data_IF_402495973377
#
_entry.id   IF_402495973377
#
_cell.length_a   1.000
_cell.length_b   1.000
_cell.length_c   1.000
_cell.angle_alpha   90.00
_cell.angle_beta   90.00
_cell.angle_gamma   90.00
#
_symmetry.space_group_name_H-M   'P 1'
#
loop_
_entity.id
_entity.type
_entity.pdbx_description
1 polymer ?
#
# COMPACT_ATOMS: atom_id res chain seq x y z
N UNK A 1 3.66 -18.62 84.24
CA UNK A 1 4.02 -17.28 84.08
C UNK A 1 2.69 -16.71 83.05
N UNK A 2 1.36 -16.22 83.15
CA UNK A 2 1.12 -14.98 84.15
C UNK A 2 1.25 -13.73 83.43
N UNK A 3 0.92 -12.47 83.25
CA UNK A 3 -0.51 -12.20 83.28
C UNK A 3 -0.63 -10.64 82.25
N UNK A 4 -2.00 -10.35 82.24
CA UNK A 4 -2.74 -9.52 82.19
C UNK A 4 -2.50 -8.43 81.22
N UNK A 5 -3.67 -7.71 80.71
CA UNK A 5 -4.17 -6.80 80.05
C UNK A 5 -4.84 -5.73 81.90
N UNK A 6 -5.60 -4.57 81.45
CA UNK A 6 -5.78 -3.62 80.89
C UNK A 6 -6.03 -2.80 81.80
N UNK A 7 -6.24 -1.34 80.74
CA UNK A 7 -7.29 0.01 81.93
C UNK A 7 -7.59 0.99 80.66
N UNK A 8 -8.72 0.58 80.73
CA UNK A 8 -9.91 1.84 80.51
C UNK A 8 -10.48 2.59 81.73
N UNK A 9 -11.34 3.20 81.14
CA UNK A 9 -12.18 5.00 81.62
C UNK A 9 -11.58 6.45 82.46
N UNK A 10 -12.33 7.27 82.20
CA UNK A 10 -13.79 7.54 82.28
C UNK A 10 -13.71 8.84 81.37
N UNK A 11 -14.65 9.29 81.09
CA UNK A 11 -15.52 10.91 81.47
C UNK A 11 -15.61 11.43 82.96
N UNK A 12 -15.61 12.87 82.27
CA UNK A 12 -16.97 14.08 82.29
C UNK A 12 -16.17 15.38 82.73
N UNK A 13 -17.70 15.88 81.83
CA UNK A 13 -18.42 17.28 82.26
C UNK A 13 -17.78 18.61 82.10
N UNK A 14 -18.54 20.02 81.57
CA UNK A 14 -18.49 21.12 81.10
C UNK A 14 -19.20 21.94 80.21
N UNK A 15 -20.00 22.62 80.74
CA UNK A 15 -21.29 22.92 80.39
C UNK A 15 -20.95 24.67 79.56
N UNK A 16 -22.07 25.53 78.94
CA UNK A 16 -22.60 26.17 78.73
C UNK A 16 -21.97 27.92 78.42
N UNK A 17 -22.37 28.46 77.27
CA UNK A 17 -22.60 30.13 76.80
C UNK A 17 -21.73 30.93 76.60
N UNK A 18 -22.35 31.68 75.63
CA UNK A 18 -21.88 33.11 75.47
C UNK A 18 -20.86 33.62 74.26
N UNK A 19 -21.68 34.07 73.23
CA UNK A 19 -22.11 35.37 72.57
C UNK A 19 -20.60 36.07 72.16
N UNK A 20 -20.64 36.11 71.02
CA UNK A 20 -20.20 37.58 70.34
C UNK A 20 -19.90 37.32 68.72
N UNK A 21 -20.03 37.95 68.09
CA UNK A 21 -19.79 37.67 66.53
C UNK A 21 -18.50 38.16 66.04
N UNK A 22 -17.65 37.53 64.83
CA UNK A 22 -17.50 38.38 63.44
C UNK A 22 -17.66 37.82 62.44
N UNK A 23 -18.18 38.66 61.41
CA UNK A 23 -18.93 38.31 60.45
C UNK A 23 -17.51 38.10 59.63
N UNK A 24 -17.60 37.30 58.28
CA UNK A 24 -16.74 36.98 57.29
C UNK A 24 -18.04 36.50 56.48
N UNK A 25 -17.48 37.22 55.36
CA UNK A 25 -18.31 37.33 53.96
C UNK A 25 -18.40 36.32 53.24
N UNK A 26 -18.88 35.63 52.85
CA UNK A 26 -18.99 34.38 51.79
C UNK A 26 -19.02 35.34 50.24
N UNK A 27 -17.59 34.67 49.98
CA UNK A 27 -17.57 35.02 48.78
C UNK A 27 -16.93 33.44 47.80
N UNK A 28 -18.19 33.19 46.94
CA UNK A 28 -18.31 32.06 45.97
C UNK A 28 -17.74 32.85 44.62
N UNK A 29 -16.32 31.86 44.62
CA UNK A 29 -15.79 32.03 43.25
C UNK A 29 -15.65 31.14 42.25
N UNK A 30 -15.97 31.12 41.20
CA UNK A 30 -16.28 30.51 40.09
C UNK A 30 -16.02 28.89 39.88
N UNK A 31 -16.83 27.92 39.58
CA UNK A 31 -16.11 26.77 39.59
C UNK A 31 -15.74 26.64 37.91
N UNK A 32 -14.27 26.76 37.72
CA UNK A 32 -13.78 26.71 36.23
C UNK A 32 -12.05 26.83 36.30
N UNK A 33 -11.37 26.29 37.30
CA UNK A 33 -10.22 26.47 37.41
C UNK A 33 -9.50 25.00 37.37
N UNK A 34 -9.82 24.49 37.96
CA UNK A 34 -9.48 22.75 38.20
C UNK A 34 -9.61 22.05 36.88
N UNK A 35 -10.72 22.09 36.18
CA UNK A 35 -10.41 21.76 34.76
C UNK A 35 -9.60 22.20 34.11
N UNK A 36 -9.64 23.28 34.26
CA UNK A 36 -8.17 24.17 33.47
C UNK A 36 -6.62 23.58 33.36
N UNK A 37 -6.59 24.22 34.55
CA UNK A 37 -5.39 23.00 35.39
C UNK A 37 -4.59 21.64 34.75
N UNK A 38 -5.97 20.75 34.89
CA UNK A 38 -6.07 19.28 34.40
C UNK A 38 -5.42 19.31 33.00
N UNK A 39 -6.14 19.73 32.18
CA UNK A 39 -5.95 20.22 30.64
C UNK A 39 -4.86 20.81 30.11
N UNK A 40 -4.23 21.57 31.02
CA UNK A 40 -2.85 22.36 30.96
C UNK A 40 -2.02 21.81 31.16
N UNK A 41 -2.28 20.46 32.11
CA UNK A 41 -1.11 19.51 32.78
C UNK A 41 -1.16 18.58 31.81
N UNK A 42 -2.55 17.85 30.89
CA UNK A 42 -2.42 17.01 30.16
C UNK A 42 -1.86 17.75 28.94
N UNK A 43 -1.56 18.86 28.33
CA UNK A 43 -0.89 19.65 27.08
C UNK A 43 0.26 19.59 27.40
N UNK A 44 1.25 19.38 28.58
CA UNK A 44 2.79 19.53 28.65
C UNK A 44 3.48 18.41 28.73
N UNK A 45 2.27 17.17 28.90
CA UNK A 45 3.00 15.60 29.19
C UNK A 45 2.40 15.40 27.29
N UNK A 46 3.35 15.71 26.53
CA UNK A 46 3.47 14.16 25.37
C UNK A 46 3.19 12.86 25.67
N UNK A 47 3.52 12.75 26.89
CA UNK A 47 3.66 11.22 27.72
C UNK A 47 1.90 10.52 27.49
N UNK A 48 1.60 9.58 27.41
CA UNK A 48 0.43 8.89 26.99
C UNK A 48 -0.08 8.97 28.74
N UNK A 49 -1.81 8.55 28.68
CA UNK A 49 -2.06 8.94 30.20
C UNK A 49 -1.70 7.02 30.09
N UNK A 50 -0.94 6.96 31.59
CA UNK A 50 -0.11 5.49 31.76
C UNK A 50 -2.12 4.23 32.15
N UNK A 51 -1.56 3.57 30.88
CA UNK A 51 -3.17 3.24 30.69
C UNK A 51 -3.39 2.53 29.30
N UNK A 52 -3.04 3.49 27.91
CA UNK A 52 -3.68 3.39 27.13
C UNK A 52 -2.74 2.38 26.47
N UNK A 53 -3.54 1.30 26.39
CA UNK A 53 -2.75 0.10 25.39
C UNK A 53 -2.80 0.87 23.72
N UNK A 54 -0.90 0.94 23.80
CA UNK A 54 -0.05 1.07 23.17
C UNK A 54 -0.82 -0.17 21.54
N UNK A 55 -1.36 0.26 20.74
CA UNK A 55 -2.12 -0.65 19.64
C UNK A 55 -1.23 -1.23 19.03
N UNK A 56 -0.92 -2.51 18.92
CA UNK A 56 0.12 -3.27 18.33
C UNK A 56 0.03 -2.84 17.00
N UNK A 57 -1.20 -2.76 16.27
CA UNK A 57 -1.78 -2.53 14.81
C UNK A 57 -2.10 -0.77 14.33
N UNK A 58 -1.48 -0.68 13.54
CA UNK A 58 -2.00 0.67 13.19
C UNK A 58 -3.63 0.71 12.47
N UNK A 59 -4.36 1.89 12.57
CA UNK A 59 -5.42 1.95 12.46
C UNK A 59 -5.73 2.44 10.76
N UNK A 60 -6.94 2.42 10.29
CA UNK A 60 -6.92 2.38 8.69
C UNK A 60 -6.87 3.78 8.04
N UNK A 61 -6.66 4.76 9.66
CA UNK A 61 -6.18 6.29 8.93
C UNK A 61 -5.20 6.50 9.18
N UNK A 62 -4.43 5.59 10.14
CA UNK A 62 -2.66 5.95 10.37
C UNK A 62 -1.81 5.49 8.92
N UNK A 63 -2.38 4.12 8.61
CA UNK A 63 -1.74 3.13 7.45
C UNK A 63 -2.12 4.34 6.10
N UNK A 64 -3.11 4.69 5.92
CA UNK A 64 -3.73 5.97 4.79
C UNK A 64 -2.57 6.99 4.58
N UNK A 65 -2.88 7.68 5.92
CA UNK A 65 -1.52 8.78 6.43
C UNK A 65 -0.86 8.62 6.01
N UNK A 66 0.36 7.05 6.02
CA UNK A 66 1.92 6.97 5.75
C UNK A 66 1.73 6.41 4.07
N UNK A 67 0.54 6.04 3.60
CA UNK A 67 0.34 6.18 2.15
C UNK A 67 0.53 7.20 1.71
N UNK A 68 -0.61 8.46 1.98
CA UNK A 68 0.02 9.68 1.67
C UNK A 68 1.49 10.07 1.66
N UNK A 69 1.85 10.10 2.87
CA UNK A 69 3.12 10.44 2.69
C UNK A 69 3.99 9.92 2.01
N UNK A 70 4.11 8.89 2.26
CA UNK A 70 5.05 8.49 0.62
C UNK A 70 5.02 8.99 -0.61
N UNK A 71 3.96 8.71 -0.90
CA UNK A 71 3.57 9.05 -2.28
C UNK A 71 3.87 10.49 -2.55
N UNK A 72 3.72 11.24 -1.42
CA UNK A 72 4.16 12.51 -1.77
C UNK A 72 5.67 12.97 -2.00
N UNK A 73 6.50 11.66 -1.17
CA UNK A 73 7.46 12.18 -1.16
C UNK A 73 8.39 11.58 -2.73
N UNK A 74 7.02 10.20 -3.03
CA UNK A 74 7.44 9.54 -4.26
C UNK A 74 7.02 10.75 -5.56
N UNK A 75 6.02 11.75 -5.80
CA UNK A 75 5.94 12.70 -6.62
C UNK A 75 6.93 13.06 -6.91
N UNK A 76 7.94 13.90 -6.10
CA UNK A 76 8.72 15.03 -5.98
C UNK A 76 10.19 14.30 -6.26
N UNK A 77 10.00 12.45 -6.71
CA UNK A 77 11.61 11.73 -6.90
C UNK A 77 11.58 12.13 -8.56
N UNK A 78 12.97 12.46 -9.28
CA UNK A 78 13.08 12.66 -10.50
C UNK A 78 12.78 11.37 -11.51
N UNK A 79 12.21 11.75 -12.82
CA UNK A 79 11.94 11.13 -13.70
C UNK A 79 12.81 9.63 -14.15
N UNK A 80 13.90 10.08 -14.10
CA UNK A 80 15.28 9.28 -14.27
C UNK A 80 14.98 8.12 -13.10
N UNK A 81 14.95 8.41 -11.68
CA UNK A 81 14.85 7.78 -10.73
C UNK A 81 14.14 6.27 -10.64
N UNK A 82 13.01 7.02 -10.89
CA UNK A 82 11.27 6.24 -11.30
C UNK A 82 12.11 5.54 -12.64
N UNK A 83 11.94 5.85 -13.36
CA UNK A 83 12.39 5.57 -14.96
C UNK A 83 13.62 3.84 -14.49
N UNK A 84 14.26 4.20 -13.74
CA UNK A 84 15.57 3.06 -13.78
C UNK A 84 15.14 2.16 -12.49
N UNK A 85 14.54 2.57 -11.31
CA UNK A 85 13.60 1.88 -10.32
C UNK A 85 12.55 0.92 -11.03
N UNK A 86 11.49 1.62 -12.07
CA UNK A 86 10.93 0.45 -12.93
C UNK A 86 11.73 -0.40 -14.06
N UNK A 87 12.90 0.07 -14.66
CA UNK A 87 13.38 -0.99 -15.44
C UNK A 87 13.20 -2.23 -14.46
N UNK A 88 14.10 -2.20 -12.96
CA UNK A 88 14.89 -2.98 -12.18
C UNK A 88 13.52 -4.23 -11.89
N UNK A 89 12.52 -3.22 -11.30
CA UNK A 89 11.10 -3.59 -11.37
C UNK A 89 10.54 -4.97 -12.37
N UNK A 90 10.48 -4.13 -13.79
CA UNK A 90 10.26 -5.15 -14.56
C UNK A 90 11.13 -6.47 -14.99
N UNK A 91 12.79 -5.98 -14.53
CA UNK A 91 13.10 -7.04 -14.90
C UNK A 91 13.22 -8.34 -13.43
N UNK A 92 13.00 -7.74 -12.30
CA UNK A 92 12.58 -8.81 -11.49
C UNK A 92 11.29 -9.76 -11.88
N UNK A 93 10.44 -9.42 -12.33
CA UNK A 93 9.11 -9.89 -12.70
C UNK A 93 9.72 -11.28 -13.83
N UNK A 94 10.80 -11.24 -14.32
CA UNK A 94 11.61 -11.99 -15.45
C UNK A 94 12.11 -13.64 -14.02
N UNK A 95 12.19 -13.03 -13.50
CA UNK A 95 12.95 -14.03 -12.16
C UNK A 95 11.46 -14.89 -12.14
N UNK A 96 9.68 -14.26 -11.35
CA UNK A 96 8.85 -15.01 -11.55
C UNK A 96 8.70 -15.97 -12.34
N UNK A 97 8.54 -15.61 -13.58
CA UNK A 97 8.09 -16.20 -15.34
C UNK A 97 9.24 -17.43 -15.02
N UNK A 98 10.66 -17.16 -14.59
CA UNK A 98 11.82 -18.03 -14.92
C UNK A 98 11.55 -19.39 -14.28
N UNK A 99 11.11 -19.28 -12.70
CA UNK A 99 11.20 -19.74 -11.97
C UNK A 99 9.80 -20.34 -11.58
N UNK A 100 8.74 -19.96 -12.04
CA UNK A 100 7.44 -20.90 -12.07
C UNK A 100 7.49 -21.66 -13.50
N UNK A 101 8.17 -20.95 -14.76
CA UNK A 101 7.78 -22.44 -15.71
C UNK A 101 9.29 -23.21 -15.38
N UNK A 102 10.05 -23.03 -14.91
CA UNK A 102 11.40 -24.01 -14.65
C UNK A 102 10.93 -25.05 -13.43
N UNK A 103 9.96 -24.55 -12.42
CA UNK A 103 9.57 -26.05 -11.41
C UNK A 103 8.24 -26.33 -12.07
N UNK A 104 7.66 -26.10 -12.69
CA UNK A 104 6.34 -26.46 -13.34
C UNK A 104 6.66 -27.41 -14.24
N UNK A 105 7.93 -27.22 -14.93
CA UNK A 105 8.73 -28.65 -15.78
C UNK A 105 9.12 -29.75 -15.22
N UNK A 106 10.01 -29.48 -13.97
CA UNK A 106 10.74 -29.88 -13.30
C UNK A 106 9.55 -30.60 -12.76
N UNK A 107 8.78 -30.70 -12.13
CA UNK A 107 7.42 -31.23 -11.66
C UNK A 107 6.86 -32.07 -12.29
N UNK A 108 6.91 -32.27 -13.68
CA UNK A 108 5.95 -33.15 -14.70
C UNK A 108 4.92 -32.18 -15.07
N UNK A 109 4.77 -30.89 -14.99
CA UNK A 109 3.59 -30.15 -15.27
C UNK A 109 2.79 -30.04 -14.09
N UNK A 110 2.84 -30.23 -12.55
CA UNK A 110 2.16 -30.26 -11.79
C UNK A 110 2.05 -28.52 -11.29
N UNK A 111 1.50 -27.78 -11.94
CA UNK A 111 1.11 -26.43 -11.73
C UNK A 111 1.08 -25.65 -10.39
N UNK A 112 0.49 -26.25 -9.34
CA UNK A 112 0.65 -25.70 -8.22
C UNK A 112 2.46 -25.79 -7.00
N UNK A 113 3.35 -26.93 -7.79
CA UNK A 113 4.40 -26.83 -7.42
C UNK A 113 5.16 -25.45 -8.22
N UNK A 114 5.30 -25.24 -9.29
CA UNK A 114 5.73 -24.07 -9.90
C UNK A 114 4.96 -22.53 -9.63
N UNK A 115 3.82 -22.93 -8.74
CA UNK A 115 2.90 -21.56 -8.49
C UNK A 115 3.74 -21.28 -7.29
N UNK A 116 4.12 -22.23 -6.58
CA UNK A 116 5.14 -21.85 -4.81
C UNK A 116 5.80 -20.58 -5.19
N UNK A 117 6.98 -20.53 -6.39
CA UNK A 117 8.07 -19.89 -6.71
C UNK A 117 7.98 -18.40 -7.83
N UNK A 118 6.40 -18.15 -7.76
CA UNK A 118 5.70 -17.33 -8.38
C UNK A 118 5.86 -16.15 -7.72
N UNK A 119 6.06 -16.08 -6.28
CA UNK A 119 5.92 -14.67 -5.67
C UNK A 119 7.15 -13.91 -5.93
N UNK A 120 8.11 -14.86 -6.00
CA UNK A 120 10.09 -14.39 -5.55
C UNK A 120 10.11 -13.23 -6.57
N UNK A 121 9.98 -13.06 -7.44
CA UNK A 121 9.85 -11.86 -8.18
C UNK A 121 9.42 -10.69 -7.36
N UNK A 122 8.41 -10.78 -7.37
CA UNK A 122 7.89 -9.87 -6.42
C UNK A 122 8.15 -9.28 -4.91
N UNK A 123 8.52 -10.24 -4.59
CA UNK A 123 9.14 -9.90 -3.00
C UNK A 123 10.63 -9.22 -3.37
N UNK A 124 10.99 -9.28 -4.41
CA UNK A 124 12.64 -8.21 -4.89
C UNK A 124 12.04 -7.01 -5.21
N UNK A 125 10.83 -7.23 -5.39
CA UNK A 125 10.32 -5.88 -5.88
C UNK A 125 9.72 -5.26 -4.56
N UNK A 126 8.90 -5.41 -3.53
CA UNK A 126 8.30 -5.21 -2.90
C UNK A 126 9.21 -4.61 -1.66
N UNK A 127 10.47 -5.83 -1.68
CA UNK A 127 11.48 -5.92 -0.53
C UNK A 127 12.27 -4.94 -1.07
N UNK A 128 12.71 -4.32 -1.95
CA UNK A 128 13.48 -3.61 -2.87
C UNK A 128 13.14 -2.25 -3.04
N UNK A 129 12.22 -2.24 -2.94
CA UNK A 129 11.55 -0.66 -3.22
C UNK A 129 11.72 -0.43 -4.65
N UNK A 130 11.24 -0.95 -5.65
CA UNK A 130 11.05 -1.03 -6.63
C UNK A 130 9.80 -0.48 -7.35
N UNK A 131 9.52 0.07 -8.17
CA UNK A 131 8.81 0.87 -8.87
C UNK A 131 7.71 -0.23 -9.92
N UNK A 132 6.62 -0.28 -9.22
CA UNK A 132 5.76 -1.52 -10.10
C UNK A 132 4.84 -0.66 -10.75
N UNK A 133 3.91 -1.05 -11.31
CA UNK A 133 3.21 -0.22 -12.24
C UNK A 133 1.52 -0.18 -11.62
N UNK A 134 1.34 -1.65 -11.05
CA UNK A 134 0.49 -2.05 -10.41
C UNK A 134 0.09 -1.63 -8.65
N UNK A 135 1.09 -1.50 -7.91
CA UNK A 135 1.40 -1.31 -6.82
C UNK A 135 1.46 0.84 -6.82
N UNK A 136 1.52 1.38 -7.82
CA UNK A 136 1.21 2.72 -8.06
C UNK A 136 -0.22 3.27 -8.60
N UNK A 137 -0.97 1.89 -8.68
CA UNK A 137 -2.68 2.09 -8.60
C UNK A 137 -3.26 2.72 -7.15
N UNK A 138 -2.16 2.31 -5.63
CA UNK A 138 -2.97 3.02 -4.59
C UNK A 138 -2.18 4.17 -4.50
N UNK A 139 -0.69 4.62 -3.81
CA UNK A 139 -0.28 5.82 -3.07
C UNK A 139 -0.70 7.08 -4.30
N UNK A 140 -0.73 7.17 -5.45
CA UNK A 140 -0.37 8.25 -6.37
C UNK A 140 -2.27 8.37 -6.51
N UNK A 141 -3.00 7.51 -6.56
CA UNK A 141 -4.38 7.12 -6.57
C UNK A 141 -4.62 8.47 -5.23
N UNK A 142 -4.35 7.93 -3.89
CA UNK A 142 -4.96 8.46 -3.08
C UNK A 142 -4.27 10.30 -2.88
N UNK A 143 -3.39 10.74 -3.53
CA UNK A 143 -3.03 11.91 -3.77
C UNK A 143 -3.71 12.74 -4.23
N UNK A 144 -4.21 12.22 -5.43
CA UNK A 144 -5.52 12.87 -6.24
C UNK A 144 -6.95 12.75 -5.74
N UNK A 145 -6.52 11.66 -4.80
CA UNK A 145 -8.50 11.48 -4.16
C UNK A 145 -8.20 12.61 -3.42
N UNK A 146 -7.17 13.04 -2.45
CA UNK A 146 -7.08 14.31 -1.24
C UNK A 146 -6.34 15.10 -1.85
N UNK A 147 -6.80 15.35 -3.14
CA UNK A 147 -6.38 16.48 -4.17
C UNK A 147 -4.70 17.42 -3.95
N UNK A 148 -3.90 16.46 -3.64
CA UNK A 148 -2.16 16.76 -3.58
C UNK A 148 -1.58 16.95 -5.00
N UNK A 149 -2.26 15.64 -5.54
CA UNK A 149 -1.83 15.64 -7.16
C UNK A 149 -3.06 15.70 -8.06
N UNK A 150 -2.48 16.21 -9.10
CA UNK A 150 -3.33 16.08 -10.35
C UNK A 150 -3.37 14.81 -11.09
N UNK A 151 -4.30 15.03 -12.10
CA UNK A 151 -4.71 13.59 -13.04
C UNK A 151 -3.31 13.72 -13.75
N UNK A 152 -3.15 14.72 -14.38
CA UNK A 152 -1.99 14.40 -15.33
C UNK A 152 -0.59 13.67 -14.76
N UNK A 153 -0.43 14.60 -13.51
CA UNK A 153 0.56 13.98 -12.82
C UNK A 153 0.41 12.36 -12.21
N UNK A 154 -0.56 12.20 -12.10
CA UNK A 154 -0.49 10.50 -12.02
C UNK A 154 -0.63 10.14 -13.11
N UNK A 155 -1.09 10.23 -14.27
CA UNK A 155 -0.50 9.80 -15.84
C UNK A 155 0.83 9.60 -16.12
N UNK A 156 1.86 10.56 -15.52
CA UNK A 156 2.63 10.94 -15.92
C UNK A 156 3.92 9.82 -15.02
N UNK A 157 3.45 9.76 -14.11
CA UNK A 157 4.00 8.72 -13.16
C UNK A 157 3.57 7.05 -13.86
N UNK A 158 2.58 7.07 -13.63
CA UNK A 158 1.74 5.89 -14.24
C UNK A 158 2.51 5.29 -15.46
N UNK A 159 2.85 6.26 -17.20
CA UNK A 159 3.38 6.10 -17.57
C UNK A 159 5.26 5.77 -17.96
N UNK A 160 5.49 6.59 -17.12
CA UNK A 160 7.22 6.50 -16.47
C UNK A 160 7.25 5.24 -16.42
N UNK A 161 6.58 4.75 -15.05
CA UNK A 161 6.76 3.37 -14.49
C UNK A 161 6.32 2.26 -15.63
N UNK A 162 5.24 2.44 -15.97
CA UNK A 162 5.09 1.08 -17.10
C UNK A 162 5.48 0.97 -17.95
N UNK A 163 6.51 2.37 -18.68
CA UNK A 163 7.04 1.82 -19.72
C UNK A 163 8.48 1.23 -19.04
N UNK A 164 8.96 1.62 -17.68
CA UNK A 164 9.99 1.07 -17.07
C UNK A 164 9.93 -0.41 -17.11
N UNK A 165 8.69 -0.72 -16.36
CA UNK A 165 8.53 -2.02 -16.20
C UNK A 165 8.07 -2.77 -17.45
N UNK A 166 7.90 -2.61 -18.56
CA UNK A 166 7.80 -3.24 -20.08
C UNK A 166 8.96 -3.50 -20.42
N UNK A 167 10.00 -2.58 -20.67
CA UNK A 167 10.91 -2.53 -20.96
C UNK A 167 12.12 -3.58 -20.23
N UNK A 168 12.16 -3.73 -18.86
CA UNK A 168 12.66 -4.51 -18.15
C UNK A 168 12.12 -5.95 -18.55
N UNK A 169 11.03 -6.12 -18.23
CA UNK A 169 10.16 -7.44 -18.72
C UNK A 169 10.45 -8.12 -20.00
N UNK A 170 10.82 -7.34 -20.75
CA UNK A 170 11.02 -7.51 -22.01
C UNK A 170 12.66 -8.02 -22.46
N UNK A 171 13.61 -7.04 -21.81
CA UNK A 171 14.67 -7.57 -21.91
C UNK A 171 15.35 -9.04 -21.07
N UNK A 172 14.27 -8.96 -20.09
CA UNK A 172 14.78 -10.63 -19.44
C UNK A 172 13.94 -11.52 -20.26
N UNK A 173 12.80 -11.39 -20.79
CA UNK A 173 12.24 -12.43 -21.71
C UNK A 173 12.80 -12.38 -22.61
N UNK A 174 13.85 -11.14 -23.69
CA UNK A 174 14.82 -11.66 -24.84
C UNK A 174 15.60 -12.40 -24.24
N UNK A 175 16.25 -12.65 -22.92
CA UNK A 175 17.25 -13.45 -22.61
C UNK A 175 16.82 -14.38 -22.14
N UNK A 176 15.70 -15.10 -21.71
CA UNK A 176 15.59 -16.19 -21.61
C UNK A 176 14.70 -16.69 -23.08
N UNK A 177 14.68 -15.78 -23.97
CA UNK A 177 14.44 -16.71 -25.12
C UNK A 177 15.24 -17.32 -25.89
N UNK A 178 15.81 -16.41 -25.63
CA UNK A 178 17.50 -15.91 -26.76
C UNK A 178 19.02 -16.90 -25.76
N UNK A 179 18.80 -17.12 -24.80
CA UNK A 179 20.25 -17.47 -24.08
C UNK A 179 20.93 -19.04 -23.76
N UNK A 180 19.85 -19.85 -23.90
CA UNK A 180 19.70 -20.98 -22.87
C UNK A 180 19.51 -20.75 -21.66
N UNK A 181 19.10 -19.94 -21.06
CA UNK A 181 18.93 -20.06 -19.78
C UNK A 181 17.73 -20.95 -19.35
N UNK A 182 16.70 -20.95 -20.45
CA UNK A 182 15.85 -22.04 -20.65
C UNK A 182 16.43 -23.23 -21.44
N UNK A 183 16.34 -24.64 -21.09
CA UNK A 183 16.51 -26.04 -21.89
C UNK A 183 15.47 -25.75 -23.20
N UNK A 184 15.72 -26.75 -23.90
CA UNK A 184 14.97 -26.76 -25.09
C UNK A 184 13.82 -27.10 -24.79
N UNK A 185 13.55 -28.28 -23.60
CA UNK A 185 12.29 -28.79 -22.97
C UNK A 185 11.35 -27.81 -22.08
N UNK A 186 12.48 -27.18 -21.51
CA UNK A 186 11.54 -25.73 -20.65
C UNK A 186 11.38 -24.52 -21.17
N UNK A 187 11.90 -24.47 -22.54
CA UNK A 187 11.35 -23.45 -23.51
C UNK A 187 9.56 -23.72 -23.90
N UNK A 188 9.61 -25.12 -24.28
CA UNK A 188 8.70 -25.42 -24.63
C UNK A 188 7.15 -25.06 -23.68
N UNK A 189 7.31 -25.31 -22.10
CA UNK A 189 6.99 -25.39 -21.15
C UNK A 189 6.65 -23.99 -21.16
N UNK A 190 7.33 -23.22 -21.42
CA UNK A 190 7.33 -21.73 -21.39
C UNK A 190 6.25 -20.83 -21.99
N UNK A 191 6.56 -21.78 -23.60
CA UNK A 191 5.53 -21.11 -24.95
C UNK A 191 3.79 -21.28 -24.10
N UNK A 192 3.92 -23.30 -23.87
CA UNK A 192 2.71 -23.60 -23.61
C UNK A 192 1.89 -22.14 -22.22
N UNK A 193 2.53 -22.16 -21.27
CA UNK A 193 2.18 -21.48 -20.33
C UNK A 193 1.70 -19.83 -20.79
N UNK A 194 2.78 -19.40 -21.51
CA UNK A 194 2.36 -17.94 -22.22
C UNK A 194 1.17 -17.99 -23.10
N UNK A 195 0.65 -18.88 -23.84
CA UNK A 195 0.12 -18.99 -24.84
C UNK A 195 -1.52 -19.46 -24.19
N UNK A 196 -1.30 -19.76 -22.94
CA UNK A 196 -2.79 -19.81 -22.10
C UNK A 196 -3.46 -18.08 -21.62
N UNK A 197 -2.21 -17.17 -22.07
CA UNK A 197 -2.77 -15.83 -21.93
C UNK A 197 -3.92 -15.36 -23.38
N UNK A 198 -2.85 -15.81 -24.08
CA UNK A 198 -3.73 -15.46 -25.53
C UNK A 198 -4.58 -15.86 -25.71
N UNK A 199 -5.03 -17.32 -25.81
CA UNK A 199 -6.19 -17.64 -25.66
C UNK A 199 -7.41 -17.87 -24.19
N UNK A 200 -6.87 -17.03 -24.09
CA UNK A 200 -7.90 -16.34 -22.82
C UNK A 200 -8.64 -15.47 -23.61
N UNK A 201 -10.25 -15.45 -23.48
CA UNK A 201 -11.23 -14.01 -24.08
C UNK A 201 -10.68 -12.94 -23.40
N UNK A 202 -10.65 -11.93 -23.89
CA UNK A 202 -10.61 -10.26 -23.48
C UNK A 202 -11.95 -9.75 -22.66
N UNK A 203 -12.80 -10.33 -22.28
CA UNK A 203 -13.46 -9.76 -20.58
C UNK A 203 -13.37 -10.96 -20.08
N UNK A 204 -12.38 -12.35 -20.16
CA UNK A 204 -12.35 -13.26 -18.95
C UNK A 204 -10.91 -12.25 -18.09
N UNK A 205 -9.57 -11.93 -19.52
CA UNK A 205 -8.51 -11.24 -18.97
C UNK A 205 -9.36 -9.75 -18.08
N UNK A 206 -9.84 -9.17 -18.35
CA UNK A 206 -10.42 -7.67 -17.93
C UNK A 206 -11.13 -8.71 -16.45
N UNK A 207 -11.61 -9.01 -16.09
CA UNK A 207 -11.78 -9.18 -14.89
C UNK A 207 -10.68 -9.90 -14.08
N UNK A 208 -10.14 -10.98 -14.26
CA UNK A 208 -8.98 -11.85 -14.03
C UNK A 208 -8.22 -10.66 -13.51
N UNK A 209 -7.56 -9.87 -14.49
CA UNK A 209 -6.98 -8.46 -14.31
C UNK A 209 -7.14 -7.58 -12.71
N UNK A 210 -8.85 -7.08 -13.14
CA UNK A 210 -9.31 -6.50 -11.88
C UNK A 210 -9.50 -7.33 -10.34
N UNK A 211 -9.40 -8.49 -10.25
CA UNK A 211 -9.25 -9.31 -9.24
C UNK A 211 -7.27 -9.07 -9.10
N UNK A 212 -6.50 -9.81 -9.89
CA UNK A 212 -4.97 -9.35 -9.34
C UNK A 212 -4.86 -7.83 -9.19
N UNK A 213 -5.22 -7.22 -9.72
CA UNK A 213 -4.79 -5.39 -9.28
C UNK A 213 -5.62 -5.52 -7.83
N UNK A 214 -6.88 -5.51 -7.46
CA UNK A 214 -7.12 -5.26 -6.41
C UNK A 214 -6.87 -6.47 -5.05
N UNK A 215 -6.03 -7.13 -5.64
CA UNK A 215 -5.22 -8.18 -4.54
C UNK A 215 -3.75 -7.28 -4.50
N UNK A 216 -2.88 -6.88 -5.73
CA UNK A 216 -2.37 -6.02 -5.71
C UNK A 216 -2.29 -4.67 -4.69
N UNK A 217 -2.88 -4.06 -4.82
CA UNK A 217 -3.34 -3.00 -4.20
C UNK A 217 -3.49 -2.94 -2.86
N UNK A 218 -4.27 -3.99 -2.61
CA UNK A 218 -4.52 -4.97 -0.86
C UNK A 218 -2.65 -5.36 -0.33
N UNK A 219 -2.21 -5.61 -1.19
CA UNK A 219 -0.20 -5.90 -0.74
C UNK A 219 0.23 -4.70 -0.30
N UNK A 220 0.14 -3.31 -1.40
CA UNK A 220 0.51 -2.46 -0.54
C UNK A 220 -0.24 -1.52 0.47
N UNK A 221 -1.11 -1.53 0.40
CA UNK A 221 -1.86 -1.41 1.95
C UNK A 221 -1.10 -2.15 2.96
N UNK A 222 -0.97 -3.24 2.66
CA UNK A 222 -0.84 -4.02 4.42
C UNK A 222 0.92 -4.05 3.99
N UNK A 223 1.37 -3.53 3.01
CA UNK A 223 2.97 -3.23 3.50
C UNK A 223 3.38 -2.15 4.32
N UNK A 224 2.38 -0.94 4.29
CA UNK A 224 2.56 0.39 5.04
C UNK A 224 1.52 -0.39 6.30
N UNK A 225 1.05 -1.21 6.67
CA UNK A 225 0.65 -1.85 7.53
C UNK A 225 1.35 -2.41 8.34
N UNK A 226 2.17 -2.78 7.61
CA UNK A 226 3.30 -3.66 8.36
C UNK A 226 4.49 -3.31 9.12
N UNK A 227 5.11 -3.87 10.44
CA UNK A 227 6.01 -3.18 11.44
C UNK A 227 7.15 -3.82 11.13
N UNK A 228 7.62 -4.89 10.52
CA UNK A 228 8.46 -5.92 10.60
C UNK A 228 8.82 -6.63 9.15
N UNK A 229 10.15 -7.08 8.72
CA UNK A 229 10.67 -7.18 7.38
C UNK A 229 10.00 -8.81 7.25
N UNK A 230 9.94 -10.00 8.60
CA UNK A 230 9.56 -11.19 8.17
C UNK A 230 7.73 -10.78 7.95
N UNK A 231 7.20 -9.99 8.68
CA UNK A 231 5.14 -10.82 8.36
C UNK A 231 5.61 -9.90 6.71
N UNK A 232 6.46 -8.92 6.62
CA UNK A 232 5.81 -7.99 5.01
C UNK A 232 6.18 -9.01 4.05
N UNK A 233 7.60 -10.17 4.18
CA UNK A 233 8.08 -11.21 3.59
C UNK A 233 6.83 -12.47 3.37
N UNK A 234 6.28 -12.60 4.42
CA UNK A 234 5.16 -13.71 4.57
C UNK A 234 3.94 -13.07 3.75
N UNK A 235 3.52 -12.29 4.16
CA UNK A 235 2.43 -11.68 3.44
C UNK A 235 2.21 -11.12 2.30
N UNK A 236 3.32 -10.36 1.53
CA UNK A 236 3.95 -10.69 -0.11
C UNK A 236 3.51 -12.00 -0.51
N UNK A 237 4.17 -12.63 -0.14
CA UNK A 237 4.79 -14.03 -0.45
C UNK A 237 2.97 -14.53 -0.85
N UNK A 238 2.32 -14.83 0.47
CA UNK A 238 1.10 -15.73 -0.05
C UNK A 238 0.00 -14.94 -0.65
N UNK A 239 0.08 -13.74 -0.62
CA UNK A 239 -0.94 -12.42 -1.58
C UNK A 239 -0.77 -12.67 -3.03
N UNK A 240 0.83 -12.47 -3.51
CA UNK A 240 0.96 -12.83 -4.39
C UNK A 240 1.20 -14.32 -5.14
N UNK A 241 0.98 -15.33 -4.16
CA UNK A 241 0.56 -16.55 -4.95
C UNK A 241 -0.78 -16.88 -5.31
N UNK A 242 -1.92 -16.41 -4.75
CA UNK A 242 -3.21 -16.34 -4.71
C UNK A 242 -3.20 -15.78 -6.74
N UNK A 243 -2.02 -15.06 -6.95
CA UNK A 243 -2.42 -14.89 -8.90
C UNK A 243 -2.22 -16.24 -9.51
N UNK A 244 -1.04 -17.09 -9.53
CA UNK A 244 -1.10 -18.10 -10.14
C UNK A 244 -2.35 -19.53 -10.21
N UNK A 245 -2.43 -19.09 -8.47
CA UNK A 245 -3.71 -20.51 -7.93
C UNK A 245 -5.15 -20.00 -8.40
N UNK A 246 -5.30 -18.81 -8.47
CA UNK A 246 -6.64 -17.99 -9.14
C UNK A 246 -6.36 -17.94 -10.73
N UNK A 247 -5.52 -18.42 -11.32
CA UNK A 247 -5.53 -18.23 -12.85
C UNK A 247 -5.79 -16.57 -12.86
N UNK A 248 -5.23 -15.65 -12.05
CA UNK A 248 -5.25 -14.54 -12.16
C UNK A 248 -4.33 -13.76 -13.33
N UNK A 249 -4.06 -12.93 -14.00
CA UNK A 249 -2.90 -11.89 -14.85
C UNK A 249 -3.03 -10.52 -13.99
N UNK A 250 -1.19 -10.68 -14.02
CA UNK A 250 -0.53 -9.59 -13.55
C UNK A 250 -0.28 -8.81 -15.08
N UNK A 251 -0.59 -7.42 -15.53
CA UNK A 251 0.04 -6.95 -16.51
C UNK A 251 1.36 -6.55 -17.05
N UNK A 252 2.11 -6.96 -15.83
CA UNK A 252 3.94 -6.38 -16.62
C UNK A 252 4.25 -8.29 -16.45
N UNK A 253 3.60 -9.15 -15.81
CA UNK A 253 3.94 -10.46 -16.04
C UNK A 253 3.08 -11.27 -17.58
N UNK A 254 2.20 -10.70 -17.86
CA UNK A 254 1.42 -10.84 -19.21
C UNK A 254 2.13 -9.91 -20.55
N UNK A 255 2.81 -8.76 -20.03
CA UNK A 255 3.53 -8.20 -21.21
C UNK A 255 5.01 -8.97 -21.01
N UNK A 256 5.61 -9.70 -20.21
CA UNK A 256 6.57 -10.16 -19.93
C UNK A 256 6.60 -11.85 -21.13
N UNK A 257 5.15 -12.18 -20.43
CA UNK A 257 5.16 -13.41 -21.66
C UNK A 257 4.96 -13.28 -22.94
N UNK A 258 4.26 -11.76 -23.12
CA UNK A 258 4.13 -11.55 -24.33
C UNK A 258 5.07 -11.18 -25.23
N UNK A 259 6.14 -10.50 -24.59
CA UNK A 259 7.47 -10.69 -25.98
C UNK A 259 8.24 -11.56 -25.61
N UNK A 260 7.97 -12.69 -24.34
CA UNK A 260 8.78 -14.06 -24.87
C UNK A 260 7.95 -14.34 -26.09
N UNK A 261 6.79 -14.71 -26.47
CA UNK A 261 6.04 -15.17 -27.25
C UNK A 261 6.97 -14.58 -28.60
N UNK A 262 6.55 -13.75 -28.96
CA UNK A 262 7.10 -12.47 -29.61
C UNK A 262 8.76 -12.97 -30.10
N UNK A 263 9.40 -13.19 -29.49
CA UNK A 263 10.65 -13.18 -29.68
C UNK A 263 10.67 -14.14 -29.84
N UNK A 264 10.25 -15.45 -29.62
CA UNK A 264 9.99 -16.87 -30.05
C UNK A 264 9.32 -17.32 -31.38
N UNK A 265 8.36 -15.80 -32.26
CA UNK A 265 7.51 -15.82 -33.11
C UNK A 265 6.52 -16.62 -32.83
N UNK A 266 6.12 -16.97 -32.25
CA UNK A 266 4.59 -17.59 -31.87
C UNK A 266 3.60 -16.44 -31.82
N UNK A 267 3.80 -15.20 -31.38
CA UNK A 267 2.50 -14.41 -31.52
C UNK A 267 2.93 -12.72 -32.44
N UNK A 268 2.29 -12.36 -32.48
CA UNK A 268 2.09 -10.88 -33.43
C UNK A 268 2.11 -9.38 -31.96
N UNK A 269 2.93 -9.07 -31.96
CA UNK A 269 3.13 -8.32 -30.68
C UNK A 269 1.93 -7.55 -30.66
N UNK A 270 1.34 -6.54 -31.72
CA UNK A 270 0.67 -5.90 -32.11
C UNK A 270 -1.01 -6.32 -31.85
N UNK A 271 -1.03 -7.91 -31.79
CA UNK A 271 -1.99 -8.55 -31.31
C UNK A 271 -2.10 -9.06 -29.81
N UNK A 272 -1.04 -9.50 -29.43
CA UNK A 272 -1.27 -9.77 -28.15
C UNK A 272 -1.29 -8.06 -27.36
N UNK A 273 -0.77 -7.37 -27.97
CA UNK A 273 -0.43 -6.15 -26.75
C UNK A 273 -2.22 -5.64 -27.15
N UNK A 274 -2.67 -5.74 -27.94
CA UNK A 274 -4.35 -5.41 -27.29
C UNK A 274 -5.15 -6.51 -27.45
N UNK A 275 -5.42 -7.61 -27.51
CA UNK A 275 -6.19 -8.56 -27.28
C UNK A 275 -5.79 -9.24 -25.12
N UNK A 276 -4.76 -9.31 -25.14
CA UNK A 276 -3.80 -10.13 -23.84
C UNK A 276 -3.43 -9.34 -22.81
N UNK A 277 -2.61 -7.85 -23.35
CA UNK A 277 -1.81 -6.98 -22.08
C UNK A 277 -3.30 -5.93 -21.60
N UNK A 278 -3.75 -5.46 -23.12
CA UNK A 278 -4.48 -4.27 -22.73
C UNK A 278 -5.60 -4.41 -22.06
N UNK A 279 -6.47 -5.77 -21.82
CA UNK A 279 -7.61 -6.30 -21.14
C UNK A 279 -7.25 -6.31 -19.58
N UNK A 280 -6.38 -6.92 -19.53
CA UNK A 280 -5.52 -6.78 -18.30
C UNK A 280 -4.80 -5.81 -17.74
N UNK A 281 -4.20 -4.99 -18.72
CA UNK A 281 -3.62 -3.38 -18.08
C UNK A 281 -4.90 -3.14 -17.13
N UNK A 282 -6.13 -2.68 -18.11
CA UNK A 282 -7.67 -1.90 -17.53
C UNK A 282 -8.20 -2.35 -16.32
N UNK A 283 -8.09 -4.01 -16.32
CA UNK A 283 -8.53 -5.09 -15.22
C UNK A 283 -7.99 -4.13 -14.06
N UNK A 284 -6.31 -4.70 -13.94
CA UNK A 284 -5.31 -4.54 -13.28
C UNK A 284 -5.79 -2.82 -12.18
N UNK A 285 -5.94 -1.35 -13.06
CA UNK A 285 -5.60 -0.43 -13.11
C UNK A 285 -7.29 -0.14 -11.87
N UNK A 286 -8.52 -0.67 -12.90
CA UNK A 286 -9.69 -0.89 -12.44
C UNK A 286 -9.69 -1.12 -10.52
N UNK A 287 -9.21 -2.64 -11.13
CA UNK A 287 -9.12 -3.55 -9.49
C UNK A 287 -8.11 -2.58 -8.51
N UNK A 288 -7.73 -2.02 -8.98
CA UNK A 288 -6.42 -1.52 -7.61
C UNK A 288 -7.16 -0.03 -7.21
N UNK A 289 -7.58 0.70 -8.31
CA UNK A 289 -8.56 2.19 -7.73
C UNK A 289 -9.70 1.54 -7.04
N UNK A 290 -10.81 0.66 -7.07
CA UNK A 290 -11.44 0.46 -6.75
C UNK A 290 -11.57 0.22 -4.96
N UNK A 291 -10.40 -0.53 -4.83
CA UNK A 291 -10.20 -1.02 -3.62
C UNK A 291 -9.64 0.78 -2.41
N UNK A 292 -8.63 1.36 -3.46
CA UNK A 292 -8.32 2.58 -2.53
C UNK A 292 -9.57 3.85 -2.84
N UNK A 293 -10.86 3.34 -3.78
CA UNK A 293 -11.74 4.38 -3.53
C UNK A 293 -12.22 4.12 -2.41
N UNK A 294 -12.99 2.47 -2.27
CA UNK A 294 -13.59 2.16 -1.21
C UNK A 294 -13.29 2.58 0.12
N UNK A 295 -11.67 2.46 0.77
CA UNK A 295 -11.16 2.80 1.75
C UNK A 295 -10.98 3.94 2.01
N UNK A 296 -11.13 4.62 1.07
CA UNK A 296 -10.94 6.22 1.33
C UNK A 296 -12.29 6.76 1.48
N UNK A 297 -13.18 6.32 0.74
CA UNK A 297 -14.71 6.39 1.39
C UNK A 297 -15.23 6.11 2.60
N UNK A 298 -14.34 5.40 2.85
CA UNK A 298 -14.80 5.07 4.42
C UNK A 298 -14.25 5.64 5.54
N UNK A 299 -12.80 6.29 5.07
CA UNK A 299 -11.93 7.33 5.63
C UNK A 299 -12.41 8.50 5.63
N UNK A 300 -12.70 9.42 4.52
CA UNK A 300 -13.44 10.24 4.32
C UNK A 300 -14.54 10.95 5.15
N UNK A 301 -15.14 9.72 5.58
CA UNK A 301 -16.79 9.44 6.37
C UNK A 301 -16.33 9.88 7.80
N UNK A 302 -15.44 8.97 8.21
CA UNK A 302 -14.59 9.32 9.23
C UNK A 302 -13.94 10.73 10.07
N UNK A 303 -13.18 11.52 8.47
CA UNK A 303 -12.53 12.18 8.63
C UNK A 303 -13.65 14.01 8.50
N UNK A 304 -15.05 13.94 9.31
CA UNK A 304 -15.21 15.15 9.31
C UNK A 304 -14.70 16.20 9.84
N UNK A 305 -13.74 16.34 11.01
CA UNK A 305 -12.61 17.63 11.49
C UNK A 305 -11.27 17.07 11.26
N UNK A 306 -10.66 17.75 10.68
CA UNK A 306 -9.50 18.58 11.15
C UNK A 306 -8.54 19.09 9.67
N UNK A 307 -7.99 20.39 9.81
CA UNK A 307 -7.74 21.74 8.93
C UNK A 307 -6.15 21.72 8.19
N UNK A 308 -6.55 22.55 7.06
CA UNK A 308 -5.02 23.25 6.67
C UNK A 308 -4.25 22.04 6.01
N UNK A 309 -3.94 21.81 4.58
CA UNK A 309 -2.72 21.74 4.00
C UNK A 309 -3.40 22.26 2.39
N UNK A 310 -2.65 22.69 1.66
CA UNK A 310 -2.55 23.28 0.63
C UNK A 310 -3.60 22.46 -0.35
N UNK A 311 -4.44 22.61 -0.65
CA UNK A 311 -5.19 21.76 -2.09
C UNK A 311 -5.50 22.03 -3.17
N UNK A 312 -5.55 21.51 -4.34
CA UNK A 312 -5.78 21.57 -5.52
C UNK A 312 -7.16 22.13 -6.04
N UNK A 313 -7.69 23.29 -6.29
CA UNK A 313 -8.94 23.58 -7.10
C UNK A 313 -8.98 22.28 -7.76
N UNK A 314 -10.53 22.20 -8.36
CA UNK A 314 -10.94 21.46 -9.55
C UNK A 314 -10.39 21.39 -10.70
N UNK A 315 -10.07 23.07 -11.10
CA UNK A 315 -9.55 23.26 -12.40
C UNK A 315 -7.86 22.46 -12.23
N UNK A 316 -7.39 23.16 -11.10
CA UNK A 316 -5.68 22.55 -10.83
C UNK A 316 -5.72 20.96 -11.35
N UNK A 317 -6.36 20.43 -10.59
CA UNK A 317 -6.56 18.53 -10.33
C UNK A 317 -6.62 18.26 -12.07
N UNK A 318 -7.55 18.41 -12.81
CA UNK A 318 -8.05 18.47 -14.02
C UNK A 318 -7.06 17.95 -14.63
N UNK A 319 -6.42 19.87 -15.28
CA UNK A 319 -5.53 20.63 -15.98
C UNK A 319 -3.82 20.54 -15.42
N UNK A 320 -3.12 20.07 -14.03
CA UNK A 320 -2.31 20.47 -13.29
C UNK A 320 -2.77 22.12 -12.88
N UNK A 321 -1.12 22.55 -12.47
CA UNK A 321 -0.78 23.85 -12.27
C UNK A 321 -0.67 24.37 -13.48
N UNK A 322 -0.79 25.48 -14.04
CA UNK A 322 -0.51 26.25 -15.09
C UNK A 322 1.35 27.20 -14.22
N UNK A 323 1.84 26.15 -15.10
CA UNK A 323 3.32 27.18 -14.35
C UNK A 323 3.41 28.34 -14.47
N UNK A 324 4.00 29.46 -13.21
CA UNK A 324 3.73 30.69 -13.70
C UNK A 324 4.70 30.97 -14.63
N UNK A 325 4.20 32.03 -15.41
CA UNK A 325 4.74 32.85 -16.82
C UNK A 325 6.07 32.93 -16.31
N UNK A 326 7.57 33.16 -16.44
CA UNK A 326 8.71 33.50 -16.03
C UNK A 326 8.22 34.68 -16.05
N UNK A 327 8.14 35.74 -15.18
CA UNK A 327 8.25 36.93 -15.46
C UNK A 327 9.60 37.47 -15.96
N UNK A 328 9.86 38.04 -16.69
CA UNK A 328 10.71 38.42 -17.58
C UNK A 328 10.84 39.93 -16.54
N UNK A 329 11.94 39.63 -16.11
CA UNK A 329 12.65 40.66 -15.49
C UNK A 329 14.46 40.58 -15.43
#
# INVERSE_FOLDING_TARGET
MNSSEPVSTESTHGESTDETGNGDVQSEGPPGDESVRDVVEQSRSGAPAAGAVVRDRFSADEIFHRIVAAADEEISTGTRELFFSALAAGFAITVTFMLYVSVTHASEGAPIVGALLYPLGFIYIILGDYQLYTENTLPPVALVLERLASIPALFGIWSVVFVGNLLGGSLGALVLATTGVFSNDVMKTAVAISETGIQTGSWSLFFKGAFAGLIVAGVVWIDYASQDTISRLVMVYIAFLAIPLGNLYHVVVSSTELMFLVFRGKEVLLTGATEFVLPVLLGNTVGGVVLVTVVNYFQAVERTYQEQNYQLSAREMVFGKDEPEDVDS
#
